data_IF_684502991864
#
_entry.id   IF_684502991864
#
_cell.length_a   1.000
_cell.length_b   1.000
_cell.length_c   1.000
_cell.angle_alpha   90.00
_cell.angle_beta   90.00
_cell.angle_gamma   90.00
#
_symmetry.space_group_name_H-M   'P 1'
#
loop_
_entity.id
_entity.type
_entity.pdbx_description
1 polymer ?
#
# COMPACT_ATOMS: atom_id res chain seq x y z
N UNK A 1 -12.97 9.48 -13.50
CA UNK A 1 -12.65 8.51 -12.47
C UNK A 1 -12.97 7.59 -12.51
N UNK A 2 -12.73 6.09 -12.90
CA UNK A 2 -12.76 4.91 -13.27
C UNK A 2 -13.24 4.55 -12.18
N UNK A 3 -14.33 3.37 -11.63
CA UNK A 3 -14.31 2.31 -10.62
C UNK A 3 -12.73 1.98 -10.07
N UNK A 4 -12.18 1.41 -11.31
CA UNK A 4 -10.30 0.98 -10.55
C UNK A 4 -10.33 2.17 -9.54
N UNK A 5 -9.83 3.45 -9.89
CA UNK A 5 -8.95 3.96 -9.05
C UNK A 5 -9.47 4.78 -7.74
N UNK A 6 -11.14 4.39 -7.59
CA UNK A 6 -11.86 4.61 -6.41
C UNK A 6 -10.96 2.97 -5.60
N UNK A 7 -11.14 2.27 -6.45
CA UNK A 7 -10.80 1.09 -5.47
C UNK A 7 -9.45 0.69 -4.92
N UNK A 8 -8.49 1.14 -5.93
CA UNK A 8 -6.99 1.69 -5.79
C UNK A 8 -6.94 2.67 -4.71
N UNK A 9 -7.41 4.01 -4.49
CA UNK A 9 -6.98 4.32 -3.10
C UNK A 9 -7.96 3.87 -2.42
N UNK A 10 -8.89 3.50 -2.09
CA UNK A 10 -9.38 2.23 -0.88
C UNK A 10 -8.81 1.53 -0.66
N UNK A 11 -7.75 0.59 -1.04
CA UNK A 11 -6.79 -0.67 -1.00
C UNK A 11 -5.39 0.52 -0.10
N UNK A 12 -5.15 1.63 -0.61
CA UNK A 12 -4.05 2.29 -0.61
C UNK A 12 -4.16 2.56 1.19
N UNK A 13 -5.40 3.13 1.55
CA UNK A 13 -5.97 3.51 2.57
C UNK A 13 -5.83 1.85 3.57
N UNK A 14 -6.39 0.99 3.29
CA UNK A 14 -6.20 0.26 3.90
C UNK A 14 -4.39 -0.07 4.12
N UNK A 15 -4.03 -0.37 3.25
CA UNK A 15 -2.79 -0.34 3.19
C UNK A 15 -1.95 0.39 4.63
N UNK A 16 -1.95 1.45 4.34
CA UNK A 16 -1.34 3.11 5.65
C UNK A 16 -2.04 2.29 6.92
N UNK A 17 -2.96 1.67 6.70
CA UNK A 17 -3.11 1.35 8.22
C UNK A 17 -2.92 -0.32 9.03
N UNK A 18 -2.53 -0.87 7.57
CA UNK A 18 -1.85 -2.17 8.21
C UNK A 18 -0.19 -2.09 8.19
N UNK A 19 0.10 -0.62 7.70
CA UNK A 19 1.21 -0.60 7.65
C UNK A 19 2.01 0.34 9.25
N UNK A 20 1.15 0.46 10.12
CA UNK A 20 0.81 1.63 10.88
C UNK A 20 0.74 0.10 12.10
N UNK A 21 0.31 -0.88 11.90
CA UNK A 21 0.18 -1.43 12.77
C UNK A 21 1.19 -2.55 12.25
N UNK A 22 2.16 -2.31 12.23
CA UNK A 22 3.72 -3.20 11.74
C UNK A 22 3.93 -4.16 10.86
N UNK A 23 2.62 -4.61 10.60
CA UNK A 23 2.73 -5.68 9.26
C UNK A 23 3.38 -5.73 8.32
N UNK A 24 4.13 -6.54 7.61
CA UNK A 24 5.07 -6.67 6.40
C UNK A 24 4.07 -6.45 5.38
N UNK A 25 4.67 -5.26 4.31
CA UNK A 25 4.22 -5.23 2.98
C UNK A 25 3.54 -6.37 2.03
N UNK A 26 4.69 -7.10 2.23
CA UNK A 26 4.15 -8.48 1.09
C UNK A 26 2.96 -9.14 2.13
N UNK A 27 2.67 -9.22 3.28
CA UNK A 27 1.18 -9.87 3.70
C UNK A 27 0.48 -9.04 2.93
N UNK A 28 0.63 -7.25 3.52
CA UNK A 28 -0.71 -6.63 2.97
C UNK A 28 -1.22 -6.48 1.32
N UNK A 29 0.36 -6.81 0.57
CA UNK A 29 0.17 -6.60 -0.83
C UNK A 29 -0.81 -8.26 -1.34
N UNK A 30 -0.19 -9.34 -0.42
CA UNK A 30 -1.05 -10.40 -0.68
C UNK A 30 -2.76 -10.74 -0.40
N UNK A 31 -2.96 -9.53 0.84
CA UNK A 31 -4.50 -10.21 1.51
C UNK A 31 -5.21 -8.61 0.37
N UNK A 32 -4.61 -8.18 -0.77
CA UNK A 32 -5.22 -7.72 -1.72
C UNK A 32 -4.98 -7.91 -3.02
N UNK A 33 -4.79 -9.34 -3.06
CA UNK A 33 -4.59 -10.24 -4.18
C UNK A 33 -3.64 -9.10 -5.29
N UNK A 34 -2.25 -8.79 -5.00
CA UNK A 34 -1.85 -7.90 -5.90
C UNK A 34 -0.49 -8.70 -6.11
N UNK A 35 -0.55 -9.47 -6.73
CA UNK A 35 0.74 -10.44 -7.24
C UNK A 35 1.74 -9.89 -7.46
N UNK A 36 2.20 -8.15 -8.00
CA UNK A 36 3.31 -7.99 -8.24
C UNK A 36 3.21 -6.79 -7.09
N UNK A 37 4.28 -6.86 -6.32
CA UNK A 37 4.75 -5.84 -5.11
C UNK A 37 5.36 -4.11 -6.18
N UNK A 38 6.22 -4.72 -6.63
CA UNK A 38 6.50 -3.20 -7.46
C UNK A 38 5.51 -2.20 -7.93
N UNK A 39 4.55 -2.58 -8.57
CA UNK A 39 3.03 -1.92 -8.61
C UNK A 39 2.53 -1.44 -7.76
N UNK A 40 2.58 -2.26 -6.64
CA UNK A 40 1.57 -1.83 -5.58
C UNK A 40 2.50 -0.88 -4.66
N UNK A 41 4.13 -0.77 -4.57
CA UNK A 41 4.83 -0.47 -4.42
C UNK A 41 4.72 1.58 -5.24
N UNK A 42 4.71 0.96 -6.23
CA UNK A 42 4.39 2.70 -7.05
C UNK A 42 2.85 3.23 -6.43
N UNK A 43 1.93 2.12 -6.72
CA UNK A 43 0.96 2.77 -6.43
C UNK A 43 0.71 3.26 -4.77
N UNK A 44 1.15 3.23 -3.96
CA UNK A 44 1.36 3.49 -2.78
C UNK A 44 2.04 4.43 -2.87
N UNK A 45 3.11 4.89 -3.31
CA UNK A 45 4.64 5.52 -3.41
C UNK A 45 3.31 6.86 -4.28
N UNK A 46 2.44 6.72 -5.21
CA UNK A 46 1.79 7.71 -5.55
C UNK A 46 0.55 8.58 -4.63
N UNK A 47 0.00 7.52 -3.84
CA UNK A 47 -1.14 8.10 -3.04
C UNK A 47 -0.59 8.66 -1.85
N UNK A 48 0.57 8.09 -1.39
CA UNK A 48 1.21 8.61 0.09
C UNK A 48 2.13 9.58 0.07
N UNK A 49 2.80 9.20 -1.05
CA UNK A 49 3.91 10.34 -1.48
C UNK A 49 5.62 9.65 -1.15
N UNK A 50 5.02 8.29 -0.14
CA UNK A 50 6.78 7.90 -0.30
C UNK A 50 6.28 6.57 0.06
N UNK A 51 7.56 5.45 -0.51
CA UNK A 51 7.22 3.86 -0.60
C UNK A 51 6.83 3.70 0.72
N UNK A 52 6.02 2.23 0.42
CA UNK A 52 5.39 1.43 1.76
C UNK A 52 7.00 1.15 2.73
N UNK A 53 7.85 0.69 1.96
CA UNK A 53 9.07 0.15 2.93
C UNK A 53 9.92 1.21 3.95
N UNK A 54 9.98 2.45 3.46
CA UNK A 54 10.13 3.80 4.28
C UNK A 54 9.03 4.11 4.99
N UNK A 55 7.91 4.63 4.80
CA UNK A 55 6.74 4.54 5.66
C UNK A 55 6.69 3.36 6.51
N UNK A 56 6.93 2.23 5.95
CA UNK A 56 7.25 1.77 7.60
C UNK A 56 8.35 1.54 8.56
N UNK A 57 9.71 1.79 7.52
CA UNK A 57 10.62 2.43 8.47
C UNK A 57 10.44 3.72 9.25
N UNK A 58 10.05 4.89 9.13
CA UNK A 58 9.30 5.92 9.74
C UNK A 58 8.59 5.94 10.89
N UNK A 59 8.22 4.82 11.04
CA UNK A 59 6.44 4.52 11.65
C UNK A 59 7.33 3.29 13.18
N UNK A 60 8.73 3.03 12.66
CA UNK A 60 9.33 2.19 13.88
C UNK A 60 10.61 3.05 14.14
#
# INVERSE_FOLDING_TARGET
MTIQTYLNSKRMDYTKNQLLKNKKITDVALQLGNTNIYNFSRAFKKHVGISPELFKKEQK
#
